data_IF_914515718786
#
_entry.id   IF_914515718786
#
_cell.length_a   1.000
_cell.length_b   1.000
_cell.length_c   1.000
_cell.angle_alpha   90.00
_cell.angle_beta   90.00
_cell.angle_gamma   90.00
#
_symmetry.space_group_name_H-M   'P 1'
#
loop_
_entity.id
_entity.type
_entity.pdbx_description
1 polymer ?
#
# COMPACT_ATOMS: atom_id res chain seq x y z
N UNK A 1 -7.87 -7.52 20.88
CA UNK A 1 -7.05 -8.74 20.94
C UNK A 1 -8.25 -10.20 20.36
N UNK A 2 -9.04 -10.26 21.48
CA UNK A 2 -10.20 -11.61 21.02
C UNK A 2 -10.91 -11.71 19.45
N UNK A 3 -11.52 -10.06 19.75
CA UNK A 3 -12.38 -9.73 18.63
C UNK A 3 -11.23 -9.86 16.97
N UNK A 4 -9.85 -9.54 17.51
CA UNK A 4 -9.05 -9.59 15.75
C UNK A 4 -9.32 -11.02 16.06
N UNK A 5 -8.93 -11.64 16.66
CA UNK A 5 -8.57 -13.76 16.67
C UNK A 5 -9.88 -14.19 15.82
N UNK A 6 -11.58 -13.74 16.60
CA UNK A 6 -12.29 -14.06 16.15
C UNK A 6 -12.49 -13.75 14.58
N UNK A 7 -12.42 -12.89 14.07
CA UNK A 7 -12.24 -11.80 12.42
C UNK A 7 -11.47 -12.78 11.81
N UNK A 8 -10.40 -13.12 11.77
CA UNK A 8 -9.42 -13.90 11.47
C UNK A 8 -9.64 -15.06 11.39
N UNK A 9 -10.24 -15.99 12.33
CA UNK A 9 -10.97 -17.08 12.53
C UNK A 9 -12.22 -17.68 11.87
N UNK A 10 -13.55 -16.69 11.61
CA UNK A 10 -14.13 -16.16 10.92
C UNK A 10 -13.66 -16.60 9.07
N UNK A 11 -13.05 -15.68 8.90
CA UNK A 11 -12.19 -15.14 7.86
C UNK A 11 -11.76 -16.89 6.87
N UNK A 12 -10.96 -17.54 7.65
CA UNK A 12 -9.91 -18.52 7.89
C UNK A 12 -11.26 -19.76 7.27
N UNK A 13 -12.18 -19.81 8.28
CA UNK A 13 -13.09 -20.60 8.14
C UNK A 13 -14.33 -20.77 7.00
N UNK A 14 -14.78 -19.32 6.51
CA UNK A 14 -15.11 -19.54 5.36
C UNK A 14 -14.27 -19.44 4.11
N UNK A 15 -13.28 -19.62 4.13
CA UNK A 15 -12.05 -19.96 3.08
C UNK A 15 -12.01 -18.65 2.13
N UNK A 16 -12.69 -17.67 2.45
CA UNK A 16 -12.28 -16.26 2.03
C UNK A 16 -11.00 -15.93 1.41
N UNK A 17 -10.00 -16.12 1.94
CA UNK A 17 -8.82 -16.20 1.51
C UNK A 17 -8.39 -16.58 -0.09
N UNK A 18 -8.11 -17.70 -0.19
CA UNK A 18 -8.07 -18.33 -1.35
C UNK A 18 -8.69 -18.30 -2.20
N UNK A 19 -10.57 -17.39 -1.58
CA UNK A 19 -11.26 -17.22 -3.00
C UNK A 19 -11.06 -16.03 -3.78
N UNK A 20 -10.53 -14.83 -3.11
CA UNK A 20 -9.92 -13.54 -2.99
C UNK A 20 -8.98 -13.94 -4.10
N UNK A 21 -7.79 -14.81 -3.79
CA UNK A 21 -6.41 -14.71 -4.47
C UNK A 21 -6.74 -15.26 -5.66
N UNK A 22 -7.94 -16.14 -5.78
CA UNK A 22 -8.74 -16.64 -7.21
C UNK A 22 -8.82 -15.36 -8.09
N UNK A 23 -9.80 -14.96 -7.60
CA UNK A 23 -10.59 -13.59 -7.99
C UNK A 23 -9.26 -12.92 -8.95
N UNK A 24 -8.28 -12.45 -7.84
CA UNK A 24 -7.55 -11.75 -8.15
C UNK A 24 -6.56 -12.05 -9.36
N UNK A 25 -6.01 -13.65 -8.91
CA UNK A 25 -5.46 -14.15 -10.41
C UNK A 25 -6.50 -13.98 -11.71
N UNK A 26 -7.33 -14.89 -11.27
CA UNK A 26 -8.19 -14.96 -12.55
C UNK A 26 -8.15 -13.10 -13.49
N UNK A 27 -8.43 -12.11 -12.91
CA UNK A 27 -8.87 -10.75 -12.90
C UNK A 27 -7.15 -10.32 -13.62
N UNK A 28 -6.17 -11.19 -13.29
CA UNK A 28 -4.82 -10.32 -13.14
C UNK A 28 -3.90 -10.93 -14.48
N UNK A 29 -4.85 -11.93 -14.83
CA UNK A 29 -4.32 -12.88 -15.85
C UNK A 29 -2.78 -13.51 -15.91
N UNK A 30 -2.04 -13.62 -14.30
CA UNK A 30 -1.03 -13.84 -14.33
C UNK A 30 0.37 -12.22 -14.63
N UNK A 31 -0.36 -11.14 -14.47
CA UNK A 31 0.34 -9.83 -14.61
C UNK A 31 0.52 -9.22 -13.52
N UNK A 32 1.80 -9.22 -12.96
CA UNK A 32 2.13 -8.91 -11.76
C UNK A 32 1.45 -7.21 -11.31
N UNK A 33 1.34 -6.58 -12.49
CA UNK A 33 1.39 -4.85 -12.28
C UNK A 33 -0.20 -4.94 -11.93
N UNK A 34 -1.11 -5.51 -12.61
CA UNK A 34 -2.48 -5.55 -12.87
C UNK A 34 -2.69 -6.61 -11.24
N UNK A 35 -2.69 -7.67 -10.87
CA UNK A 35 -2.12 -8.15 -9.38
C UNK A 35 -2.01 -6.98 -8.66
N UNK A 36 -0.91 -6.48 -8.76
CA UNK A 36 -0.47 -5.76 -7.70
C UNK A 36 -1.54 -4.48 -7.18
N UNK A 37 -2.12 -3.84 -8.50
CA UNK A 37 -3.53 -2.50 -9.02
C UNK A 37 -4.35 -3.35 -7.75
N UNK A 38 -4.71 -4.24 -8.42
CA UNK A 38 -6.35 -5.18 -7.44
C UNK A 38 -5.80 -5.15 -6.15
N UNK A 39 -5.04 -5.45 -5.83
CA UNK A 39 -4.02 -5.93 -4.62
C UNK A 39 -4.34 -4.47 -3.72
N UNK A 40 -4.16 -3.27 -4.35
CA UNK A 40 -4.08 -2.30 -3.88
C UNK A 40 -5.67 -1.92 -3.67
N UNK A 41 -6.45 -2.02 -4.22
CA UNK A 41 -7.95 -1.55 -4.60
C UNK A 41 -8.67 -2.75 -2.75
N UNK A 42 -7.80 -3.80 -3.07
CA UNK A 42 -8.46 -4.73 -1.75
C UNK A 42 -7.88 -4.09 -0.32
N UNK A 43 -6.57 -3.35 -0.47
CA UNK A 43 -5.73 -2.85 0.99
C UNK A 43 -6.17 -1.58 1.12
N UNK A 44 -7.03 -1.07 0.04
CA UNK A 44 -7.56 0.38 0.67
C UNK A 44 -8.81 -0.44 1.14
N UNK A 45 -9.94 -0.88 0.69
CA UNK A 45 -11.50 -1.22 0.78
C UNK A 45 -11.12 -1.75 2.15
N UNK A 46 -10.25 -2.72 2.16
CA UNK A 46 -10.11 -3.76 3.75
C UNK A 46 -9.43 -3.22 4.78
N UNK A 47 -8.94 -2.37 4.56
CA UNK A 47 -8.04 -1.26 5.57
C UNK A 47 -8.90 -0.27 6.11
N UNK A 48 -9.98 -0.06 5.17
CA UNK A 48 -10.64 1.71 5.95
C UNK A 48 -10.94 0.95 7.43
N UNK A 49 -11.20 2.00 8.00
CA UNK A 49 -11.39 2.00 9.45
C UNK A 49 -10.75 1.07 10.43
N UNK A 50 -9.95 -0.17 9.75
CA UNK A 50 -9.14 -0.51 11.06
C UNK A 50 -7.88 -0.16 11.36
N UNK A 51 -7.69 -0.74 12.49
CA UNK A 51 -6.24 -0.57 12.86
C UNK A 51 -5.18 -1.08 11.92
N UNK A 52 -3.85 -0.89 11.21
CA UNK A 52 -2.80 -1.15 10.37
C UNK A 52 -2.05 -2.60 10.87
N UNK A 53 -2.58 -2.99 11.95
CA UNK A 53 -2.05 -4.60 12.38
C UNK A 53 -2.72 -5.30 12.18
N UNK A 54 -4.01 -5.00 11.72
CA UNK A 54 -5.41 -6.25 11.23
C UNK A 54 -5.22 -6.03 10.34
N UNK A 55 -5.20 -4.91 9.39
CA UNK A 55 -5.42 -4.81 8.27
C UNK A 55 -4.43 -5.32 7.09
N UNK A 56 -2.99 -5.14 7.77
CA UNK A 56 -1.91 -5.94 7.29
C UNK A 56 -2.02 -7.44 7.24
N UNK A 57 -2.55 -8.35 8.63
CA UNK A 57 -2.51 -9.74 8.42
C UNK A 57 -3.51 -9.88 7.52
N UNK A 58 -4.38 -9.52 7.39
CA UNK A 58 -5.95 -9.96 6.17
C UNK A 58 -5.13 -9.62 5.01
N UNK A 59 -4.26 -8.52 4.84
CA UNK A 59 -3.77 -8.27 3.41
C UNK A 59 -2.92 -9.23 2.97
N UNK A 60 -1.69 -9.88 4.29
CA UNK A 60 -0.86 -10.84 3.92
C UNK A 60 -1.35 -12.09 3.72
N UNK A 61 -2.95 -12.43 4.24
CA UNK A 61 -3.45 -13.78 4.11
C UNK A 61 -4.15 -13.94 2.68
N UNK A 62 -4.72 -12.53 2.17
CA UNK A 62 -5.42 -12.58 1.03
C UNK A 62 -4.85 -12.26 -0.56
N UNK A 63 -3.76 -11.02 -0.31
CA UNK A 63 -3.69 -10.44 -1.42
C UNK A 63 -2.08 -10.50 -1.34
N UNK A 64 -0.82 -10.88 -0.45
CA UNK A 64 0.46 -11.62 -0.61
C UNK A 64 0.28 -13.03 -1.94
N UNK A 65 -0.54 -14.31 -1.35
CA UNK A 65 -0.35 -15.26 -2.46
C UNK A 65 -0.72 -14.73 -3.62
N UNK A 66 -1.46 -14.02 -3.88
CA UNK A 66 -1.15 -13.96 -5.18
C UNK A 66 -0.29 -12.96 -5.89
N UNK A 67 -0.13 -11.79 -5.14
CA UNK A 67 1.54 -11.59 -5.74
C UNK A 67 2.51 -11.58 -5.70
N UNK A 68 2.69 -13.01 -4.63
CA UNK A 68 3.82 -14.12 -4.65
C UNK A 68 3.75 -15.22 -6.19
N UNK A 69 2.26 -15.43 -6.03
CA UNK A 69 2.32 -16.24 -7.64
C UNK A 69 2.20 -15.57 -8.69
N UNK A 70 1.69 -14.53 -8.85
CA UNK A 70 2.69 -13.46 -10.19
C UNK A 70 3.77 -13.39 -10.21
N UNK A 71 4.90 -13.36 -9.13
CA UNK A 71 6.35 -13.61 -9.27
C UNK A 71 6.92 -12.55 -8.61
N UNK A 72 6.20 -11.69 -8.04
CA UNK A 72 7.17 -11.05 -6.77
C UNK A 72 7.61 -11.49 -5.73
N UNK A 73 9.04 -10.91 -5.08
CA UNK A 73 9.61 -11.72 -4.11
C UNK A 73 9.00 -11.20 -2.93
N UNK A 74 8.93 -12.39 -1.74
CA UNK A 74 8.22 -12.44 -0.90
C UNK A 74 7.86 -11.11 0.01
N UNK A 75 9.34 -10.69 0.27
CA UNK A 75 9.84 -10.06 0.82
C UNK A 75 8.91 -8.52 0.63
N UNK A 76 9.62 -7.93 -0.60
CA UNK A 76 8.92 -7.03 -1.42
C UNK A 76 7.36 -7.11 -1.26
N UNK A 77 6.85 -8.13 -1.31
CA UNK A 77 5.28 -8.42 -1.18
C UNK A 77 4.92 -8.11 -0.26
N UNK A 78 5.48 -8.50 1.39
CA UNK A 78 4.93 -8.04 2.39
C UNK A 78 5.16 -6.54 3.12
N UNK A 79 6.03 -5.99 2.74
CA UNK A 79 6.81 -4.49 2.45
C UNK A 79 5.45 -3.66 1.80
N UNK A 80 5.02 -4.26 0.68
CA UNK A 80 4.05 -3.34 -0.11
C UNK A 80 3.02 -3.56 0.34
N UNK A 81 2.24 -4.67 0.95
CA UNK A 81 0.82 -4.36 1.36
C UNK A 81 0.94 -3.61 3.10
N UNK A 82 2.21 -3.99 3.48
CA UNK A 82 2.26 -2.77 4.92
C UNK A 82 2.01 -1.77 4.51
N UNK A 83 2.92 -1.13 3.68
CA UNK A 83 2.79 0.22 3.08
C UNK A 83 1.52 0.68 2.88
N UNK A 84 0.35 -0.34 1.92
CA UNK A 84 -0.75 0.24 1.64
C UNK A 84 -1.37 0.13 2.87
N UNK A 85 -1.83 -1.10 3.70
CA UNK A 85 -2.31 -0.81 5.25
C UNK A 85 -1.80 0.16 6.00
N UNK A 86 -0.35 0.63 6.02
CA UNK A 86 -0.43 2.16 6.72
C UNK A 86 -1.41 3.43 6.48
N UNK A 87 -1.26 2.81 4.89
CA UNK A 87 -1.81 4.38 4.29
C UNK A 87 -3.27 4.10 3.88
N UNK A 88 -3.48 3.09 4.07
CA UNK A 88 -5.44 3.03 4.65
C UNK A 88 -5.87 4.05 4.67
N UNK A 89 -5.64 4.39 6.42
CA UNK A 89 -5.82 4.83 7.54
C UNK A 89 -6.04 6.53 6.70
N UNK A 90 -5.57 6.91 5.87
CA UNK A 90 -5.52 8.36 5.22
C UNK A 90 -6.45 8.39 4.04
N UNK A 91 -6.44 7.46 3.69
CA UNK A 91 -6.95 7.60 2.44
C UNK A 91 -8.56 7.59 2.29
N UNK A 92 -9.32 8.21 1.46
CA UNK A 92 -10.41 8.73 1.22
C UNK A 92 -10.80 7.21 1.18
N UNK A 93 -12.58 7.11 1.12
CA UNK A 93 -13.19 7.56 1.65
C UNK A 93 -13.33 8.13 3.43
N UNK A 94 -12.76 6.86 4.40
CA UNK A 94 -12.83 6.93 5.85
C UNK A 94 -11.41 7.98 6.33
N UNK A 95 -10.57 7.67 5.84
CA UNK A 95 -9.50 8.29 6.25
C UNK A 95 -8.92 8.60 8.24
N UNK A 96 -9.14 7.82 8.69
CA UNK A 96 -9.09 8.08 10.13
C UNK A 96 -8.14 9.22 10.35
N UNK A 97 -7.30 9.64 9.78
CA UNK A 97 -6.02 10.20 10.69
C UNK A 97 -6.35 11.45 10.04
N UNK A 98 -6.62 11.51 9.21
CA UNK A 98 -7.16 12.52 8.40
C UNK A 98 -8.47 13.52 9.09
N UNK A 99 -9.19 12.92 9.83
CA UNK A 99 -10.49 13.63 10.66
C UNK A 99 -9.65 14.31 11.53
N UNK A 100 -8.28 12.97 12.51
CA UNK A 100 -8.38 13.88 13.11
C UNK A 100 -7.12 15.40 13.12
N UNK A 101 -6.23 15.30 12.05
CA UNK A 101 -5.72 16.16 11.32
C UNK A 101 -6.37 17.33 11.05
N UNK A 102 -7.79 17.10 10.40
CA UNK A 102 -8.57 18.44 10.06
C UNK A 102 -9.89 19.09 11.51
N UNK A 103 -9.75 18.61 12.84
CA UNK A 103 -9.94 18.30 13.91
C UNK A 103 -9.12 19.71 14.64
N UNK A 104 -8.07 19.47 14.41
CA UNK A 104 -7.20 20.01 15.18
C UNK A 104 -6.85 21.56 14.27
N UNK A 105 -6.85 21.39 13.11
CA UNK A 105 -6.83 22.38 11.76
C UNK A 105 -8.03 23.11 11.69
N UNK A 106 -9.05 22.38 12.35
CA UNK A 106 -10.45 23.53 11.63
C UNK A 106 -10.64 23.33 10.48
N UNK A 107 -10.28 22.47 10.01
CA UNK A 107 -10.66 22.37 8.80
C UNK A 107 -11.31 21.46 8.10
N UNK A 108 -11.98 21.62 6.57
CA UNK A 108 -12.93 20.64 5.95
C UNK A 108 -12.48 18.67 6.11
N UNK A 109 -12.70 17.76 6.58
CA UNK A 109 -12.48 16.70 6.59
C UNK A 109 -11.89 16.12 4.97
N UNK A 110 -12.87 16.24 4.33
CA UNK A 110 -13.12 16.03 3.00
C UNK A 110 -11.12 16.18 2.48
N UNK A 111 -11.72 17.55 2.67
CA UNK A 111 -10.22 18.28 1.71
C UNK A 111 -9.23 17.67 2.53
N UNK A 112 -9.19 18.11 3.90
CA UNK A 112 -7.75 17.69 4.58
C UNK A 112 -7.84 15.92 3.63
N UNK A 113 -8.55 15.15 3.58
CA UNK A 113 -8.14 13.45 3.14
C UNK A 113 -8.10 13.67 1.79
N UNK A 114 -8.06 14.03 0.84
CA UNK A 114 -7.79 14.31 -0.69
C UNK A 114 -6.25 14.96 -0.46
N UNK A 115 -6.09 15.86 0.54
CA UNK A 115 -4.76 16.73 0.40
C UNK A 115 -3.47 15.61 0.85
N UNK A 116 -4.06 14.51 2.21
CA UNK A 116 -3.17 13.70 2.62
C UNK A 116 -3.45 12.56 1.73
N UNK A 117 -4.15 11.94 1.22
CA UNK A 117 -3.86 11.70 -0.26
C UNK A 117 -2.98 11.58 -1.50
N UNK A 118 -3.74 13.01 -1.94
CA UNK A 118 -2.57 13.50 -2.60
C UNK A 118 -0.77 13.93 -2.47
N UNK A 119 -0.52 13.89 -1.06
CA UNK A 119 0.62 13.80 -0.53
C UNK A 119 1.24 12.83 -0.49
N UNK A 120 0.27 11.64 -0.43
CA UNK A 120 0.92 10.53 -0.11
C UNK A 120 1.31 9.84 -1.60
N UNK A 121 1.00 9.77 -2.78
CA UNK A 121 1.30 9.63 -3.62
C UNK A 121 2.49 9.55 -4.08
N UNK A 122 4.03 9.72 -4.02
CA UNK A 122 5.06 9.48 -4.43
C UNK A 122 5.44 8.11 -3.90
N UNK A 123 5.26 8.44 -2.24
CA UNK A 123 5.42 6.73 -1.46
C UNK A 123 4.75 5.74 -2.47
N UNK A 124 2.97 5.93 -3.01
CA UNK A 124 3.13 4.86 -3.85
C UNK A 124 4.29 3.77 -4.62
N UNK A 125 5.05 4.84 -5.31
CA UNK A 125 5.74 4.69 -6.72
C UNK A 125 6.95 4.11 -5.76
N UNK A 126 7.47 4.07 -4.74
CA UNK A 126 8.21 3.74 -3.83
C UNK A 126 8.03 1.72 -3.20
N UNK A 127 6.51 2.21 -2.92
CA UNK A 127 5.86 0.82 -2.36
C UNK A 127 5.69 -0.27 -3.93
N UNK A 128 5.53 -0.13 -5.43
CA UNK A 128 5.58 -0.58 -6.20
C UNK A 128 6.93 -0.84 -6.63
N UNK A 129 7.90 -0.55 -6.48
CA UNK A 129 9.31 -0.88 -6.87
C UNK A 129 9.86 -1.84 -5.67
N UNK A 130 9.45 -2.28 -5.03
CA UNK A 130 9.51 -3.27 -3.72
C UNK A 130 9.10 -4.97 -4.49
N UNK A 131 8.22 -4.97 -5.48
CA UNK A 131 7.52 -5.64 -6.27
C UNK A 131 8.88 -6.23 -6.78
N UNK A 132 9.52 -5.02 -7.78
CA UNK A 132 10.25 -5.42 -9.12
C UNK A 132 11.75 -5.35 -8.85
N UNK A 133 12.06 -4.91 -7.59
CA UNK A 133 13.87 -4.57 -7.55
C UNK A 133 13.74 -5.22 -5.45
N UNK A 134 14.73 -6.24 -5.46
CA UNK A 134 15.35 -6.22 -3.75
C UNK A 134 16.30 -5.36 -3.50
N UNK A 135 16.57 -4.11 -4.79
CA UNK A 135 17.93 -3.04 -4.55
C UNK A 135 17.29 -2.36 -3.01
N UNK A 136 16.35 -2.05 -3.04
CA UNK A 136 15.90 -1.18 -2.04
C UNK A 136 15.39 -1.95 -0.80
N UNK A 137 15.44 -3.15 -0.68
CA UNK A 137 15.22 -4.45 0.29
C UNK A 137 16.78 -4.34 1.34
N UNK A 138 17.76 -3.76 0.24
CA UNK A 138 19.53 -4.51 0.75
C UNK A 138 19.39 -5.70 0.03
N UNK A 139 18.98 -6.45 -0.60
CA UNK A 139 19.18 -7.52 -1.40
C UNK A 139 19.94 -7.20 -2.84
N UNK A 140 21.77 -7.81 -3.07
CA UNK A 140 22.29 -7.62 -3.93
C UNK A 140 23.30 -6.96 -3.92
N UNK A 141 24.15 -6.52 -5.33
CA UNK A 141 25.23 -6.08 -4.93
C UNK A 141 25.07 -4.45 -4.02
N UNK A 142 26.06 -4.14 -3.64
CA UNK A 142 26.09 -2.75 -2.86
C UNK A 142 26.19 -1.73 -4.02
N UNK A 143 26.38 -1.16 -4.96
CA UNK A 143 26.42 -0.69 -6.34
C UNK A 143 24.99 -0.32 -7.05
N UNK A 144 24.04 -1.71 -6.83
CA UNK A 144 22.63 -1.42 -7.54
C UNK A 144 22.47 -0.71 -5.61
N UNK A 145 22.26 -1.04 -5.04
CA UNK A 145 21.43 -0.86 -3.54
C UNK A 145 21.56 0.44 -3.65
N UNK A 146 22.74 1.07 -4.16
CA UNK A 146 23.56 2.65 -3.50
C UNK A 146 22.73 3.44 -4.85
N UNK A 147 22.80 2.92 -5.94
CA UNK A 147 21.93 3.02 -7.56
C UNK A 147 20.45 3.33 -7.26
N UNK A 148 19.71 2.28 -6.56
CA UNK A 148 18.49 2.21 -6.86
C UNK A 148 17.99 3.42 -5.37
N UNK A 149 18.72 3.47 -4.52
CA UNK A 149 18.34 4.19 -3.08
C UNK A 149 18.23 5.62 -3.82
N UNK A 150 19.65 5.98 -4.74
CA UNK A 150 19.64 7.78 -4.94
C UNK A 150 18.34 7.95 -5.90
N UNK A 151 18.23 6.90 -7.05
CA UNK A 151 17.49 7.09 -8.32
C UNK A 151 16.18 6.92 -7.44
N UNK A 152 15.48 6.51 -6.44
CA UNK A 152 14.18 6.50 -5.83
C UNK A 152 14.05 7.97 -4.79
N UNK A 153 15.19 7.96 -4.43
CA UNK A 153 15.11 9.67 -3.93
C UNK A 153 14.62 10.67 -4.69
N UNK A 154 15.55 10.82 -5.81
CA UNK A 154 15.62 11.68 -6.78
C UNK A 154 14.16 12.06 -7.63
N UNK A 155 13.55 10.61 -7.63
CA UNK A 155 12.15 10.20 -8.18
C UNK A 155 11.16 10.77 -7.14
N UNK A 156 11.28 10.12 -5.87
CA UNK A 156 10.70 10.77 -5.01
C UNK A 156 10.27 12.42 -4.57
N UNK A 157 11.64 12.98 -4.55
CA UNK A 157 11.35 14.64 -4.67
C UNK A 157 11.22 15.14 -5.53
N UNK A 158 11.31 14.88 -6.57
CA UNK A 158 10.81 15.44 -7.92
C UNK A 158 9.27 15.33 -8.43
N UNK A 159 8.86 13.95 -7.57
CA UNK A 159 7.17 14.12 -7.82
C UNK A 159 6.55 14.67 -6.89
N UNK A 160 7.25 14.69 -5.36
CA UNK A 160 6.76 15.39 -4.41
C UNK A 160 6.68 17.41 -4.70
N UNK A 161 8.10 17.72 -5.31
CA UNK A 161 8.20 18.82 -5.68
C UNK A 161 7.14 19.54 -6.64
N UNK A 162 6.55 18.41 -7.79
CA UNK A 162 5.43 18.78 -8.67
C UNK A 162 4.21 18.60 -8.07
N UNK A 163 3.72 17.43 -6.99
CA UNK A 163 2.36 17.84 -6.14
C UNK A 163 2.43 19.02 -5.46
N UNK A 164 3.55 19.26 -4.93
CA UNK A 164 3.51 20.55 -3.95
C UNK A 164 3.58 22.19 -4.77
N UNK A 165 3.39 21.90 -6.42
CA UNK A 165 3.78 22.84 -7.20
C UNK A 165 4.57 23.65 -7.06
N UNK A 166 5.88 23.62 -6.34
CA UNK A 166 7.39 23.74 -6.26
C UNK A 166 8.24 24.26 -7.35
N UNK A 167 7.86 23.86 -8.24
CA UNK A 167 8.60 23.81 -9.86
C UNK A 167 7.57 24.76 -10.29
N UNK A 168 7.11 25.50 -10.20
CA UNK A 168 5.36 25.67 -11.35
C UNK A 168 5.59 27.37 -10.77
N UNK A 169 5.50 27.87 -9.64
CA UNK A 169 6.35 29.37 -9.69
C UNK A 169 7.41 29.88 -9.71
N UNK A 170 8.12 30.23 -10.93
CA UNK A 170 9.07 31.23 -11.35
C UNK A 170 8.37 32.39 -12.21
#
# INVERSE_FOLDING_TARGET
>A
IISIGLLQAAIVATGLGPRLTEIILNISDGSLIVTALLAVVAATLLGMGMPTPIAYLMLAMFAAPAIITAGAPVLGTHLFLFYFAIKSGSTPPVALVAVVAAGIARANWWSTSVAAFVHSLPGFIVAFMFLYSGALLMQGDAIFIVMAALTASVGVFAMAAGIQGWCVDW
#
